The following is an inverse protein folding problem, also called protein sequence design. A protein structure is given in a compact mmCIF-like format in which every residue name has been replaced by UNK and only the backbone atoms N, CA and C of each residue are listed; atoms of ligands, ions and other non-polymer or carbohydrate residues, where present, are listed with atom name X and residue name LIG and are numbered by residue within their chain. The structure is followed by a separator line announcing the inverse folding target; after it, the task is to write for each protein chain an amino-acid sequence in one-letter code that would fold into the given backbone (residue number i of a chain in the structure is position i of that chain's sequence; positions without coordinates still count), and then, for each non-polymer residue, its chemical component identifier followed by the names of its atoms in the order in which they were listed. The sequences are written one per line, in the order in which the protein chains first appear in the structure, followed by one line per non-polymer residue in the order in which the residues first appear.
data_IF_919461585385
#
_entry.id   IF_919461585385
#
_cell.length_a   1.000
_cell.length_b   1.000
_cell.length_c   1.000
_cell.angle_alpha   90.00
_cell.angle_beta   90.00
_cell.angle_gamma   90.00
#
_symmetry.space_group_name_H-M   'P 1'
#
loop_
_entity.id
_entity.type
_entity.pdbx_description
1 polymer ?
#
# COMPACT_ATOMS: atom_id res chain seq x y z
N UNK A 1 -15.35 -6.49 -15.32
CA UNK A 1 -15.57 -5.99 -16.65
C UNK A 1 -14.50 -4.59 -16.82
N UNK A 2 -13.62 -4.80 -17.77
CA UNK A 2 -12.53 -3.86 -18.43
C UNK A 2 -13.02 -2.73 -18.75
N UNK A 3 -13.65 -2.32 -19.37
CA UNK A 3 -14.41 -1.76 -20.27
C UNK A 3 -16.46 -1.43 -20.26
N UNK A 4 -16.71 -0.52 -19.63
CA UNK A 4 -18.60 0.11 -20.19
C UNK A 4 -18.19 0.76 -21.59
N UNK A 5 -18.72 0.84 -22.68
CA UNK A 5 -19.39 1.60 -23.34
C UNK A 5 -20.84 2.20 -23.74
N UNK A 6 -20.79 3.63 -24.16
CA UNK A 6 -22.30 3.73 -23.84
C UNK A 6 -22.52 3.85 -25.58
N UNK A 7 -23.73 3.84 -25.91
CA UNK A 7 -24.60 3.90 -27.60
C UNK A 7 -25.39 4.55 -27.49
N UNK A 8 -25.43 5.61 -28.27
CA UNK A 8 -26.78 6.39 -28.12
C UNK A 8 -27.25 6.26 -29.46
N UNK A 9 -28.36 5.51 -29.06
CA UNK A 9 -29.32 5.07 -30.32
C UNK A 9 -30.87 6.29 -30.50
N UNK A 10 -30.79 6.42 -32.19
CA UNK A 10 -32.16 7.72 -32.39
C UNK A 10 -33.02 6.63 -32.83
N UNK A 11 -34.44 6.84 -32.30
CA UNK A 11 -35.74 5.74 -32.25
C UNK A 11 -36.53 7.11 -32.40
N UNK A 12 -37.37 7.12 -34.09
CA UNK A 12 -38.25 7.85 -34.34
C UNK A 12 -39.60 8.36 -32.91
N UNK A 13 -39.56 7.00 -32.67
CA UNK A 13 -41.21 7.04 -31.57
C UNK A 13 -40.98 7.28 -30.19
N UNK A 14 -39.34 7.28 -29.78
CA UNK A 14 -38.39 7.61 -28.37
C UNK A 14 -37.15 8.22 -28.58
N UNK A 15 -37.30 10.05 -29.06
CA UNK A 15 -37.13 10.96 -29.12
C UNK A 15 -34.95 10.20 -29.65
N UNK A 16 -34.73 9.68 -27.80
CA UNK A 16 -33.40 8.91 -27.64
C UNK A 16 -33.46 7.94 -26.34
N UNK A 17 -32.88 6.54 -27.12
CA UNK A 17 -31.99 5.68 -25.62
C UNK A 17 -30.86 5.59 -25.73
N UNK A 18 -30.53 5.64 -24.67
CA UNK A 18 -29.01 5.44 -24.30
C UNK A 18 -29.11 3.79 -23.56
N UNK A 19 -28.06 3.41 -24.72
CA UNK A 19 -27.74 1.83 -24.26
C UNK A 19 -26.56 1.96 -23.64
N UNK A 20 -26.28 1.33 -22.19
CA UNK A 20 -24.91 1.38 -21.54
C UNK A 20 -24.52 -0.23 -21.67
N UNK A 21 -23.36 -0.88 -22.54
CA UNK A 21 -23.15 -2.00 -22.18
C UNK A 21 -21.49 -2.16 -21.71
N UNK A 22 -21.57 -2.88 -21.03
CA UNK A 22 -20.21 -3.80 -20.40
C UNK A 22 -19.56 -4.67 -21.20
N UNK A 23 -18.14 -4.33 -21.03
CA UNK A 23 -16.87 -5.59 -22.04
C UNK A 23 -16.33 -6.44 -21.27
N UNK A 24 -16.33 -7.69 -21.69
CA UNK A 24 -15.61 -8.04 -20.71
C UNK A 24 -14.07 -8.56 -22.02
N UNK A 25 -12.84 -8.11 -21.66
CA UNK A 25 -12.18 -8.39 -22.70
C UNK A 25 -11.15 -9.46 -22.83
N UNK A 26 -11.38 -10.19 -21.57
CA UNK A 26 -10.59 -11.85 -21.54
C UNK A 26 -11.59 -12.90 -21.65
N UNK A 27 -12.93 -12.65 -21.92
CA UNK A 27 -14.32 -13.66 -22.06
C UNK A 27 -14.87 -13.20 -23.43
N UNK A 28 -14.41 -11.79 -24.27
CA UNK A 28 -15.03 -11.11 -25.44
C UNK A 28 -16.17 -11.27 -26.00
N UNK A 29 -17.38 -11.21 -24.32
CA UNK A 29 -18.47 -11.05 -23.79
C UNK A 29 -18.87 -9.46 -24.14
N UNK A 30 -19.89 -9.20 -24.59
CA UNK A 30 -20.74 -7.67 -24.55
C UNK A 30 -21.80 -8.12 -23.91
N UNK A 31 -22.14 -7.21 -22.90
CA UNK A 31 -23.40 -7.32 -21.75
C UNK A 31 -24.03 -5.77 -21.72
N UNK A 32 -24.84 -6.26 -21.95
CA UNK A 32 -26.20 -4.41 -21.53
C UNK A 32 -25.91 -4.67 -20.37
N UNK A 33 -26.02 -3.47 -19.12
CA UNK A 33 -25.84 -2.63 -18.02
C UNK A 33 -26.74 -3.70 -17.00
N UNK A 34 -28.05 -3.68 -18.10
CA UNK A 34 -29.47 -4.04 -17.07
C UNK A 34 -29.70 -5.18 -16.56
N UNK A 35 -28.66 -5.98 -17.91
CA UNK A 35 -28.23 -7.42 -18.00
C UNK A 35 -27.32 -7.91 -16.78
N UNK A 36 -26.38 -7.27 -16.02
CA UNK A 36 -25.56 -7.19 -15.10
C UNK A 36 -26.11 -7.74 -13.42
N UNK A 37 -25.88 -8.88 -13.19
CA UNK A 37 -25.92 -9.13 -11.57
C UNK A 37 -26.16 -7.93 -10.95
N UNK A 38 -27.51 -8.16 -9.63
CA UNK A 38 -27.36 -6.49 -8.99
C UNK A 38 -26.51 -5.94 -8.40
N UNK A 39 -25.43 -6.56 -7.85
CA UNK A 39 -23.81 -6.46 -6.93
C UNK A 39 -23.12 -5.78 -7.71
N UNK A 40 -23.38 -6.00 -9.48
CA UNK A 40 -22.23 -5.24 -9.95
C UNK A 40 -23.01 -3.66 -10.53
N UNK A 41 -23.97 -4.04 -10.92
CA UNK A 41 -24.82 -2.95 -10.81
C UNK A 41 -24.99 -1.87 -9.91
N UNK A 42 -24.49 -2.12 -8.70
CA UNK A 42 -24.84 -1.31 -7.69
C UNK A 42 -23.08 -0.35 -7.92
N UNK A 43 -22.09 -1.09 -7.87
CA UNK A 43 -21.03 -1.03 -7.71
C UNK A 43 -20.64 0.14 -9.33
N UNK A 44 -21.09 -0.57 -10.41
CA UNK A 44 -21.15 0.89 -11.52
C UNK A 44 -21.67 2.02 -11.03
N UNK A 45 -23.05 1.57 -10.44
CA UNK A 45 -23.64 3.31 -10.61
C UNK A 45 -22.72 3.99 -9.24
N UNK A 46 -22.48 3.58 -8.55
CA UNK A 46 -21.47 4.38 -6.91
C UNK A 46 -20.22 4.78 -8.15
N UNK A 47 -19.36 4.05 -8.39
CA UNK A 47 -18.20 4.31 -9.76
C UNK A 47 -19.02 5.80 -10.53
N UNK A 48 -19.58 5.53 -11.46
CA UNK A 48 -20.30 6.72 -11.98
C UNK A 48 -20.60 7.90 -11.42
N UNK A 49 -21.41 7.76 -10.15
CA UNK A 49 -21.22 9.20 -9.25
C UNK A 49 -20.16 9.24 -8.85
N UNK A 50 -19.06 8.29 -8.34
CA UNK A 50 -17.96 9.26 -8.41
C UNK A 50 -16.96 9.86 -9.64
N UNK A 51 -17.24 9.26 -10.89
CA UNK A 51 -16.71 10.28 -11.64
C UNK A 51 -17.32 11.67 -11.82
N UNK A 52 -18.65 11.28 -11.94
CA UNK A 52 -19.79 12.47 -12.21
C UNK A 52 -19.19 13.72 -11.00
N UNK A 53 -19.27 13.42 -9.80
CA UNK A 53 -18.64 14.08 -8.65
C UNK A 53 -17.23 15.05 -8.85
N UNK A 54 -16.36 13.62 -9.17
CA UNK A 54 -15.04 14.14 -9.53
C UNK A 54 -14.68 14.93 -10.85
N UNK A 55 -15.58 15.56 -11.24
CA UNK A 55 -15.45 16.85 -12.74
C UNK A 55 -14.79 18.46 -12.04
N UNK A 56 -14.22 18.58 -12.41
CA UNK A 56 -13.64 20.30 -12.16
C UNK A 56 -14.60 21.18 -12.15
N UNK A 57 -14.74 21.94 -11.15
CA UNK A 57 -15.44 22.94 -11.23
C UNK A 57 -17.26 22.61 -9.93
N UNK A 58 -17.49 21.26 -9.82
CA UNK A 58 -18.37 20.86 -9.08
C UNK A 58 -18.67 21.52 -8.13
N UNK A 59 -20.05 21.88 -6.69
CA UNK A 59 -19.96 22.04 -5.84
C UNK A 59 -19.80 21.46 -4.94
N UNK A 60 -19.25 21.33 -3.86
CA UNK A 60 -19.53 19.75 -2.62
C UNK A 60 -21.11 19.37 -2.80
N UNK A 61 -21.06 18.40 -2.62
CA UNK A 61 -22.87 17.49 -2.61
C UNK A 61 -22.92 17.01 -1.32
N UNK A 62 -24.31 16.78 -0.88
CA UNK A 62 -24.49 16.04 0.22
C UNK A 62 -25.26 14.54 -0.53
N UNK A 63 -24.15 13.28 -0.18
CA UNK A 63 -24.81 12.23 -0.56
C UNK A 63 -25.62 11.06 0.54
N UNK A 64 -26.22 11.08 0.35
CA UNK A 64 -27.08 10.02 0.75
C UNK A 64 -27.44 8.00 0.43
N UNK A 65 -27.07 7.14 0.94
CA UNK A 65 -27.31 6.46 0.09
C UNK A 65 -27.59 5.12 2.03
N UNK A 66 -28.27 4.49 1.05
CA UNK A 66 -29.14 3.57 1.96
C UNK A 66 -28.67 1.75 1.77
N UNK A 67 -28.08 0.94 2.83
CA UNK A 67 -27.51 -0.29 2.72
C UNK A 67 -27.32 -0.54 1.24
N UNK A 68 -25.55 0.02 0.57
CA UNK A 68 -25.71 0.06 -0.32
C UNK A 68 -24.24 -1.07 -0.19
N UNK A 69 -24.91 -2.42 0.39
CA UNK A 69 -24.09 -3.22 0.55
C UNK A 69 -24.99 -4.55 -0.31
N UNK A 70 -26.35 -4.15 -0.50
CA UNK A 70 -27.57 -5.16 -0.62
C UNK A 70 -26.81 -6.13 -1.79
N UNK A 71 -26.60 -7.03 -2.20
CA UNK A 71 -26.51 -8.16 -3.59
C UNK A 71 -24.99 -7.93 -3.65
N UNK A 72 -23.88 -7.41 -2.64
CA UNK A 72 -22.60 -8.03 -2.69
C UNK A 72 -22.18 -8.89 -2.06
N UNK A 73 -21.51 -9.29 -2.91
CA UNK A 73 -20.48 -9.99 -2.11
C UNK A 73 -19.23 -9.47 -1.40
N UNK A 74 -18.64 -9.86 -0.57
CA UNK A 74 -17.95 -9.49 0.58
C UNK A 74 -16.58 -8.29 0.49
N UNK A 75 -16.19 -9.03 -0.98
CA UNK A 75 -15.41 -8.55 -1.43
C UNK A 75 -15.61 -7.21 -2.66
N UNK A 76 -16.89 -6.90 -2.79
CA UNK A 76 -17.14 -5.75 -3.15
C UNK A 76 -18.10 -4.88 -2.52
N UNK A 77 -18.03 -5.38 -1.11
CA UNK A 77 -18.62 -4.45 -0.05
C UNK A 77 -17.27 -3.54 0.24
N UNK A 78 -15.89 -4.45 0.33
CA UNK A 78 -14.90 -3.43 0.44
C UNK A 78 -14.56 -2.76 -0.62
N UNK A 79 -14.82 -2.98 -1.60
CA UNK A 79 -14.76 -1.89 -3.21
C UNK A 79 -15.81 -0.73 -2.73
N UNK A 80 -16.63 -1.03 -2.40
CA UNK A 80 -17.92 -0.05 -2.00
C UNK A 80 -18.07 1.21 -0.85
N UNK A 81 -16.80 0.47 0.16
CA UNK A 81 -16.22 1.52 1.15
C UNK A 81 -15.78 2.14 0.64
N UNK A 82 -14.55 1.79 0.06
CA UNK A 82 -13.61 2.39 -0.74
C UNK A 82 -14.17 3.35 -1.73
N UNK A 83 -15.23 3.48 -2.50
CA UNK A 83 -16.01 4.22 -2.84
C UNK A 83 -16.20 5.38 -2.39
N UNK A 84 -16.92 5.25 -1.46
CA UNK A 84 -17.99 6.28 -0.14
C UNK A 84 -16.48 6.77 0.49
N UNK A 85 -15.68 5.97 0.71
CA UNK A 85 -14.58 6.69 1.91
C UNK A 85 -13.70 8.21 0.65
N UNK A 86 -13.59 7.81 -0.82
CA UNK A 86 -12.88 8.81 -1.44
C UNK A 86 -14.00 10.05 -1.89
N UNK A 87 -15.52 9.73 -1.95
CA UNK A 87 -16.58 10.76 -2.70
C UNK A 87 -16.44 11.33 -0.97
N UNK A 88 -16.49 11.12 0.44
CA UNK A 88 -16.10 11.73 1.16
C UNK A 88 -15.38 12.77 1.39
N UNK A 89 -14.05 12.66 0.18
CA UNK A 89 -13.24 13.61 0.90
C UNK A 89 -13.04 15.14 0.04
N UNK A 90 -14.42 15.49 -0.56
CA UNK A 90 -14.67 16.34 -1.40
C UNK A 90 -16.49 16.64 -1.16
N UNK A 91 -16.84 15.71 -0.61
CA UNK A 91 -18.34 15.73 -0.29
C UNK A 91 -18.74 15.15 1.57
N UNK A 92 -20.17 15.94 1.75
CA UNK A 92 -21.04 15.07 2.80
C UNK A 92 -21.20 13.94 2.17
N UNK A 93 -20.79 12.36 2.70
CA UNK A 93 -21.67 11.30 2.18
C UNK A 93 -22.08 10.99 4.12
N UNK A 94 -23.01 10.46 3.60
CA UNK A 94 -24.16 9.57 4.86
C UNK A 94 -24.34 8.17 4.19
N UNK A 95 -24.30 7.19 4.64
CA UNK A 95 -24.98 6.07 4.52
C UNK A 95 -24.97 5.05 5.82
N UNK A 96 -26.52 4.56 5.38
CA UNK A 96 -26.77 3.74 6.72
C UNK A 96 -26.26 2.38 5.70
N UNK A 97 -25.89 0.99 7.00
CA UNK A 97 -25.05 0.43 6.82
C UNK A 97 -25.57 -1.06 7.68
N UNK A 98 -25.64 -2.28 7.49
CA UNK A 98 -25.46 -3.05 8.70
C UNK A 98 -24.41 -4.45 8.35
N UNK A 99 -23.77 -3.61 7.29
CA UNK A 99 -21.83 -4.59 6.82
C UNK A 99 -20.95 -4.26 7.59
N UNK A 100 -20.50 -4.79 8.62
CA UNK A 100 -18.95 -4.33 8.83
C UNK A 100 -18.17 -4.35 8.29
N UNK A 101 -17.75 -4.70 6.88
CA UNK A 101 -17.16 -4.76 6.03
C UNK A 101 -17.24 -3.10 4.97
N UNK A 102 -18.24 -2.60 5.27
CA UNK A 102 -18.32 -0.95 5.04
C UNK A 102 -18.00 -0.28 6.12
N UNK A 103 -17.52 -0.36 7.42
CA UNK A 103 -17.21 0.79 7.96
C UNK A 103 -15.62 0.58 8.39
N UNK A 104 -15.26 0.10 7.69
CA UNK A 104 -13.74 -0.29 7.02
C UNK A 104 -12.96 0.36 7.26
N UNK A 105 -13.89 2.02 6.43
CA UNK A 105 -12.59 2.60 6.27
C UNK A 105 -12.78 3.95 6.78
N UNK A 106 -13.91 4.14 7.74
CA UNK A 106 -14.21 5.07 8.67
C UNK A 106 -14.21 4.69 9.84
N UNK A 107 -13.68 6.04 10.82
CA UNK A 107 -13.41 5.91 11.83
C UNK A 107 -14.57 5.99 13.07
N UNK A 108 -14.42 5.91 14.14
CA UNK A 108 -15.25 5.39 15.20
C UNK A 108 -16.13 7.12 15.32
N UNK A 109 -15.08 8.22 15.25
CA UNK A 109 -15.66 9.43 15.06
C UNK A 109 -16.96 9.42 14.18
N UNK A 110 -16.87 8.94 13.06
CA UNK A 110 -17.61 9.27 11.80
C UNK A 110 -18.97 8.27 12.15
N UNK A 111 -18.99 7.13 12.70
CA UNK A 111 -20.02 6.37 12.80
C UNK A 111 -20.86 6.79 13.54
N UNK A 112 -22.11 6.58 13.70
CA UNK A 112 -23.48 7.13 14.42
C UNK A 112 -24.06 5.70 15.02
N UNK A 113 -23.87 4.62 16.22
CA UNK A 113 -24.94 3.58 16.45
C UNK A 113 -26.33 4.06 16.20
N UNK A 114 -27.04 3.20 16.00
CA UNK A 114 -28.47 3.79 16.08
C UNK A 114 -29.14 2.42 16.11
N UNK A 115 -30.26 2.39 17.77
CA UNK A 115 -30.35 1.66 18.21
C UNK A 115 -31.79 2.05 19.13
N UNK A 116 -32.33 0.84 19.38
CA UNK A 116 -34.15 1.16 19.65
C UNK A 116 -33.35 1.42 21.35
N UNK A 117 -34.63 2.30 21.87
CA UNK A 117 -34.18 2.68 23.55
C UNK A 117 -36.01 1.53 23.91
N UNK A 118 -36.04 1.98 25.08
CA UNK A 118 -36.78 1.06 25.65
C UNK A 118 -38.03 1.24 25.62
N UNK A 119 -38.88 2.56 24.98
CA UNK A 119 -40.15 2.64 24.66
C UNK A 119 -40.18 2.28 22.97
N UNK A 120 -38.98 1.77 22.48
CA UNK A 120 -38.66 1.31 21.08
C UNK A 120 -38.72 2.35 19.94
N UNK A 121 -38.14 3.61 20.16
CA UNK A 121 -37.76 4.93 19.43
C UNK A 121 -36.32 4.87 18.83
N UNK A 122 -36.25 4.95 17.82
CA UNK A 122 -34.48 4.70 17.29
C UNK A 122 -34.15 5.92 17.46
N UNK A 123 -32.82 5.56 18.40
CA UNK A 123 -31.91 7.21 19.04
C UNK A 123 -30.20 6.78 18.78
N UNK A 124 -29.99 7.47 18.79
CA UNK A 124 -27.92 7.74 18.53
C UNK A 124 -27.76 7.28 19.69
N UNK A 125 -27.10 6.26 20.08
CA UNK A 125 -26.12 5.90 21.32
C UNK A 125 -25.08 7.30 21.53
N UNK A 126 -24.96 7.99 22.74
CA UNK A 126 -23.92 8.63 22.72
C UNK A 126 -22.88 8.48 22.72
N UNK A 127 -22.39 7.34 23.24
CA UNK A 127 -20.78 6.80 22.83
C UNK A 127 -20.91 5.53 22.75
N UNK A 128 -20.08 4.82 21.46
CA UNK A 128 -20.27 3.89 21.19
C UNK A 128 -18.33 3.38 20.71
N UNK A 129 -18.04 1.92 21.10
CA UNK A 129 -16.83 1.79 20.32
C UNK A 129 -17.40 0.44 19.35
N UNK A 130 -15.80 0.51 18.46
CA UNK A 130 -16.06 -0.45 17.49
C UNK A 130 -16.35 -2.19 18.25
N UNK A 131 -16.16 -2.57 18.99
CA UNK A 131 -16.27 -4.01 19.17
C UNK A 131 -17.95 -3.85 19.55
N UNK A 132 -18.44 -2.86 20.65
CA UNK A 132 -20.04 -3.20 20.57
C UNK A 132 -20.60 -2.71 19.53
N UNK A 133 -20.35 -1.92 18.46
CA UNK A 133 -20.83 -2.46 16.80
C UNK A 133 -20.95 -3.68 16.70
N UNK A 134 -19.37 -3.83 16.91
CA UNK A 134 -19.34 -5.18 16.02
C UNK A 134 -20.58 -6.63 16.88
N UNK A 135 -20.25 -6.80 18.01
CA UNK A 135 -20.89 -7.49 19.42
C UNK A 135 -22.73 -7.61 18.73
N UNK A 136 -23.05 -5.85 18.12
CA UNK A 136 -24.75 -5.83 18.14
C UNK A 136 -24.94 -5.86 16.72
N UNK A 137 -24.04 -5.88 15.69
CA UNK A 137 -23.92 -6.02 14.17
C UNK A 137 -23.95 -8.28 14.11
N UNK A 138 -23.38 -8.70 15.38
CA UNK A 138 -23.39 -10.56 15.31
C UNK A 138 -21.99 -11.30 15.15
N UNK A 139 -20.77 -10.17 14.65
CA UNK A 139 -19.86 -10.47 14.89
C UNK A 139 -19.00 -10.40 16.33
N UNK A 140 -17.74 -11.56 16.38
CA UNK A 140 -17.43 -11.24 17.59
C UNK A 140 -15.97 -10.79 17.42
N UNK A 141 -15.14 -10.63 18.24
CA UNK A 141 -13.78 -9.74 18.22
C UNK A 141 -12.76 -10.93 17.60
N UNK A 142 -13.19 -12.50 16.94
CA UNK A 142 -12.12 -12.82 16.32
C UNK A 142 -12.50 -12.91 14.92
N UNK A 143 -13.64 -12.33 14.80
CA UNK A 143 -14.11 -12.56 13.08
C UNK A 143 -13.50 -11.42 12.61
N UNK A 144 -13.05 -10.01 13.10
CA UNK A 144 -12.15 -9.26 12.52
C UNK A 144 -11.20 -8.62 12.77
N UNK A 145 -10.04 -9.65 12.16
CA UNK A 145 -8.68 -8.62 12.02
C UNK A 145 -9.07 -7.79 11.37
N UNK A 146 -9.12 -6.46 11.99
CA UNK A 146 -9.50 -5.44 11.35
C UNK A 146 -8.08 -4.66 10.95
N UNK A 147 -8.01 -6.16 9.42
CA UNK A 147 -6.65 -5.43 8.68
C UNK A 147 -7.12 -5.02 7.35
N UNK A 148 -7.07 -4.04 6.97
CA UNK A 148 -7.40 -4.23 5.56
C UNK A 148 -6.17 -4.17 4.50
N UNK A 149 -4.92 -3.99 4.57
CA UNK A 149 -3.81 -3.95 4.22
C UNK A 149 -2.64 -4.88 4.89
N UNK A 150 -1.54 -5.81 4.60
CA UNK A 150 -0.68 -6.42 4.73
C UNK A 150 0.32 -5.55 4.47
N UNK A 151 1.67 -5.68 4.90
CA UNK A 151 3.08 -5.51 4.02
C UNK A 151 3.86 -6.38 4.79
N UNK A 152 4.44 -7.64 3.75
CA UNK A 152 5.45 -8.40 4.18
C UNK A 152 6.87 -8.26 3.80
N UNK A 153 7.47 -7.59 4.93
CA UNK A 153 9.08 -7.04 4.28
C UNK A 153 9.75 -8.65 5.24
N UNK A 154 11.43 -7.96 4.94
CA UNK A 154 11.91 -9.11 4.96
C UNK A 154 12.87 -9.02 7.15
N UNK A 155 12.68 -7.90 7.05
CA UNK A 155 13.32 -7.35 8.18
C UNK A 155 12.62 -6.77 9.43
N UNK A 156 12.75 -6.84 10.68
CA UNK A 156 12.57 -6.19 11.99
C UNK A 156 12.57 -4.51 11.92
N UNK A 157 13.90 -4.24 10.95
CA UNK A 157 14.01 -2.74 10.72
C UNK A 157 13.15 -2.60 9.81
N UNK A 158 13.02 -3.01 8.62
CA UNK A 158 12.06 -2.35 7.77
C UNK A 158 10.65 -2.42 8.18
N UNK A 159 9.87 -2.75 9.22
CA UNK A 159 8.78 -3.24 10.33
C UNK A 159 8.94 -2.03 10.57
N UNK A 160 9.77 -1.03 11.43
CA UNK A 160 9.66 -0.18 11.99
C UNK A 160 10.22 1.07 10.97
N UNK A 161 10.93 0.93 9.91
CA UNK A 161 10.68 2.21 8.60
C UNK A 161 10.18 2.39 8.18
N UNK A 162 9.34 1.59 7.74
CA UNK A 162 7.86 1.47 6.70
C UNK A 162 6.90 2.49 7.13
N UNK A 163 6.49 2.58 8.71
CA UNK A 163 5.34 3.14 9.16
C UNK A 163 5.84 5.26 8.80
N UNK A 164 7.21 5.49 9.01
CA UNK A 164 7.65 6.49 8.86
C UNK A 164 7.47 7.14 7.45
N UNK A 165 7.58 6.00 6.43
CA UNK A 165 7.59 6.51 5.34
C UNK A 165 5.61 6.76 4.86
N UNK A 166 4.70 5.74 5.39
CA UNK A 166 3.96 5.81 5.19
C UNK A 166 3.18 6.84 5.90
N UNK A 167 3.23 7.57 7.12
CA UNK A 167 2.96 8.77 8.04
C UNK A 167 3.09 9.91 7.10
N UNK A 168 4.50 10.03 6.38
CA UNK A 168 4.66 11.30 5.50
C UNK A 168 3.67 11.38 4.47
N UNK A 169 3.56 10.39 3.37
CA UNK A 169 2.95 10.57 2.30
C UNK A 169 1.16 9.99 2.49
N UNK A 170 1.06 9.45 3.22
CA UNK A 170 -0.59 8.92 3.30
C UNK A 170 -1.55 9.96 4.92
N UNK A 171 -2.80 9.85 4.88
CA UNK A 171 -3.35 10.12 6.00
C UNK A 171 -4.20 8.94 6.25
N UNK A 172 -4.46 9.25 7.89
CA UNK A 172 -4.91 8.06 8.93
C UNK A 172 -4.27 7.31 8.60
N UNK A 173 -3.08 6.88 8.72
CA UNK A 173 -2.09 5.42 8.96
C UNK A 173 -2.19 5.15 10.20
N UNK A 174 -2.39 6.13 11.50
CA UNK A 174 -2.47 5.56 13.07
C UNK A 174 -3.74 5.86 13.14
N UNK A 175 -4.54 5.06 14.18
CA UNK A 175 -5.43 5.01 15.37
C UNK A 175 -5.31 6.27 16.21
N UNK A 176 -6.36 6.51 16.85
CA UNK A 176 -6.27 7.23 17.79
C UNK A 176 -4.88 7.33 19.25
N UNK A 177 -4.87 5.66 19.36
CA UNK A 177 -3.78 4.90 20.24
C UNK A 177 -2.42 4.98 19.64
N UNK A 178 -2.53 5.39 18.23
CA UNK A 178 -1.06 5.38 17.68
C UNK A 178 -0.47 4.18 17.01
N UNK A 179 -1.43 3.25 16.80
CA UNK A 179 -1.18 1.66 16.05
C UNK A 179 -1.58 2.27 14.61
N UNK A 180 -1.03 1.75 13.89
CA UNK A 180 -1.41 1.08 12.45
C UNK A 180 -2.49 0.80 12.06
N UNK A 181 -3.78 1.58 11.81
CA UNK A 181 -4.93 1.61 11.54
C UNK A 181 -5.05 0.73 10.54
N UNK A 182 -5.72 -0.22 10.33
CA UNK A 182 -5.77 -1.45 9.77
C UNK A 182 -4.50 -1.71 9.23
N UNK A 183 -3.06 -1.52 8.55
CA UNK A 183 -2.47 -2.13 8.16
C UNK A 183 -1.44 -2.80 9.47
N UNK A 184 -1.06 -4.25 8.55
CA UNK A 184 -0.17 -5.27 9.25
C UNK A 184 0.89 -5.25 8.70
N UNK A 185 2.18 -5.00 9.52
CA UNK A 185 3.34 -5.74 8.75
C UNK A 185 3.86 -6.85 9.14
N UNK A 186 4.31 -7.47 8.27
CA UNK A 186 4.62 -9.32 8.89
C UNK A 186 6.16 -9.41 8.53
N UNK A 187 6.90 -9.87 9.50
CA UNK A 187 8.27 -9.93 9.02
C UNK A 187 8.31 -11.30 8.59
N UNK A 188 9.42 -11.88 7.50
CA UNK A 188 9.77 -13.17 7.34
C UNK A 188 10.93 -13.55 8.11
N UNK A 189 11.92 -12.83 8.51
CA UNK A 189 12.50 -13.13 9.63
C UNK A 189 13.77 -13.96 9.05
N UNK A 190 13.64 -14.18 7.42
CA UNK A 190 14.80 -14.46 6.47
C UNK A 190 14.11 -14.67 5.00
N UNK A 191 15.12 -14.84 4.21
CA UNK A 191 15.14 -14.93 2.69
C UNK A 191 13.86 -16.37 2.12
N UNK A 192 14.01 -17.23 3.30
CA UNK A 192 12.64 -18.42 3.36
C UNK A 192 11.55 -18.19 3.13
N UNK A 193 11.54 -18.37 1.53
CA UNK A 193 9.82 -18.43 0.84
C UNK A 193 8.42 -19.44 1.86
N UNK A 194 9.56 -19.96 2.62
CA UNK A 194 8.36 -21.22 3.64
C UNK A 194 7.72 -19.99 4.72
N UNK A 195 8.46 -19.47 5.16
CA UNK A 195 7.32 -18.41 5.86
C UNK A 195 6.35 -17.80 5.37
N UNK A 196 6.51 -16.75 4.35
CA UNK A 196 6.13 -16.13 3.52
C UNK A 196 5.16 -17.05 2.89
N UNK A 197 4.74 -18.38 2.44
CA UNK A 197 3.92 -19.30 2.26
C UNK A 197 2.88 -19.63 3.06
N UNK A 198 3.20 -19.50 4.81
CA UNK A 198 2.76 -19.84 5.78
C UNK A 198 1.66 -18.54 6.15
N UNK A 199 2.29 -17.13 5.85
CA UNK A 199 1.55 -15.54 6.24
C UNK A 199 0.48 -15.69 4.97
N UNK A 200 1.02 -15.79 3.42
CA UNK A 200 -0.25 -16.11 2.82
C UNK A 200 -0.94 -16.58 3.18
N UNK A 201 -1.20 -18.18 3.26
CA UNK A 201 -2.37 -19.32 3.50
C UNK A 201 -3.03 -18.51 4.96
N UNK A 202 -2.39 -17.33 5.83
CA UNK A 202 -2.85 -17.04 6.85
C UNK A 202 -4.32 -15.96 6.28
N UNK A 203 -3.53 -15.27 5.15
CA UNK A 203 -3.80 -14.05 4.52
C UNK A 203 -5.25 -14.55 4.12
N UNK A 204 -5.28 -15.72 3.49
CA UNK A 204 -6.17 -16.44 2.75
C UNK A 204 -7.26 -16.43 3.64
N UNK A 205 -7.39 -16.72 4.98
CA UNK A 205 -8.30 -16.85 5.89
C UNK A 205 -8.85 -15.92 6.10
N UNK A 206 -8.58 -14.22 6.27
CA UNK A 206 -8.69 -13.26 6.44
C UNK A 206 -8.98 -12.24 4.95
N UNK A 207 -9.39 -13.25 3.99
CA UNK A 207 -9.74 -12.60 3.10
C UNK A 207 -9.43 -11.18 2.52
N UNK A 208 -8.10 -11.83 2.56
CA UNK A 208 -7.42 -9.83 1.97
C UNK A 208 -6.57 -10.96 0.77
N UNK A 209 -7.37 -11.38 0.02
CA UNK A 209 -6.52 -11.89 -1.07
C UNK A 209 -5.63 -11.03 -2.21
N UNK A 210 -5.60 -10.05 -2.53
CA UNK A 210 -4.78 -9.00 -3.44
C UNK A 210 -4.28 -7.57 -2.57
N UNK A 211 -4.71 -7.48 -1.31
CA UNK A 211 -4.87 -6.28 -0.16
C UNK A 211 -3.58 -6.88 0.03
N UNK A 212 -2.39 -7.02 -0.33
CA UNK A 212 -0.43 -7.51 0.16
C UNK A 212 0.17 -6.83 -0.51
N UNK A 213 1.09 -6.61 -0.37
CA UNK A 213 2.41 -5.93 -0.61
C UNK A 213 3.98 -6.67 -0.58
N UNK A 214 4.65 -7.96 -0.88
CA UNK A 214 5.45 -7.88 -0.59
C UNK A 214 6.81 -7.05 -0.79
N UNK A 215 7.75 -6.73 0.08
CA UNK A 215 8.69 -5.63 -0.03
C UNK A 215 9.60 -6.57 0.28
N UNK A 216 10.69 -7.01 -0.66
CA UNK A 216 12.35 -7.50 -0.49
C UNK A 216 13.32 -6.53 -0.89
N UNK A 217 14.35 -6.89 -0.13
CA UNK A 217 15.85 -6.84 -0.65
C UNK A 217 15.95 -6.44 -2.16
N UNK A 218 17.11 -6.06 -2.81
CA UNK A 218 17.37 -5.97 -4.47
C UNK A 218 18.29 -7.40 -4.03
N UNK A 219 19.62 -7.12 -3.08
CA UNK A 219 20.73 -7.89 -2.79
C UNK A 219 21.91 -7.59 -4.17
N UNK A 220 21.53 -6.48 -4.86
CA UNK A 220 22.67 -6.59 -5.85
C UNK A 220 21.77 -7.21 -6.89
N UNK A 221 20.51 -7.26 -7.14
CA UNK A 221 20.60 -8.55 -8.13
C UNK A 221 19.52 -7.62 -9.24
N UNK A 222 19.13 -8.40 -10.30
CA UNK A 222 17.82 -7.64 -10.76
C UNK A 222 16.43 -7.75 -10.49
N UNK A 223 15.65 -6.26 -10.24
CA UNK A 223 14.55 -6.36 -9.10
C UNK A 223 13.32 -7.32 -10.16
N UNK A 224 13.47 -6.89 -11.92
CA UNK A 224 12.82 -7.61 -12.79
C UNK A 224 12.80 -9.02 -12.69
N UNK A 225 13.95 -9.53 -12.40
CA UNK A 225 13.89 -11.13 -12.70
C UNK A 225 13.66 -11.41 -11.11
N UNK A 226 14.14 -11.08 -10.55
CA UNK A 226 13.43 -11.44 -9.08
C UNK A 226 12.24 -11.65 -8.81
N UNK A 227 11.54 -10.29 -8.94
CA UNK A 227 10.00 -10.26 -8.68
C UNK A 227 9.44 -11.58 -9.75
N UNK A 228 9.89 -11.84 -11.17
CA UNK A 228 9.45 -13.09 -11.95
C UNK A 228 9.36 -14.43 -11.18
N UNK A 229 10.65 -14.34 -10.99
CA UNK A 229 11.01 -15.93 -10.25
C UNK A 229 10.16 -15.92 -9.23
N UNK A 230 9.94 -14.79 -8.35
CA UNK A 230 8.79 -15.12 -7.04
C UNK A 230 7.62 -15.29 -7.36
N UNK A 231 7.00 -14.66 -8.88
CA UNK A 231 5.62 -15.36 -9.00
C UNK A 231 5.16 -16.19 -9.81
N UNK A 232 6.34 -16.68 -10.14
CA UNK A 232 6.36 -17.94 -10.88
C UNK A 232 6.13 -19.15 -9.64
N UNK A 233 7.15 -18.74 -8.64
CA UNK A 233 7.42 -19.96 -7.40
C UNK A 233 5.98 -19.80 -6.94
N UNK A 234 5.13 -19.07 -6.61
CA UNK A 234 3.82 -18.68 -6.17
C UNK A 234 2.88 -19.39 -6.71
N UNK A 235 2.90 -19.46 -7.86
CA UNK A 235 1.98 -19.75 -8.72
C UNK A 235 2.12 -21.38 -9.41
N UNK A 236 3.59 -22.07 -9.28
CA UNK A 236 3.70 -23.28 -9.19
C UNK A 236 3.52 -24.06 -7.85
N UNK A 237 3.48 -23.27 -6.65
CA UNK A 237 2.87 -24.24 -5.28
C UNK A 237 1.45 -23.87 -5.55
N UNK A 238 0.31 -22.94 -5.99
CA UNK A 238 -0.40 -22.79 -6.16
C UNK A 238 -1.11 -24.28 -7.05
N UNK A 239 -0.81 -24.77 -7.91
CA UNK A 239 -1.01 -26.26 -8.85
C UNK A 239 -0.81 -26.89 -8.27
N UNK A 240 -0.13 -26.88 -6.84
CA UNK A 240 0.25 -28.32 -5.80
C UNK A 240 -0.49 -28.42 -4.50
N UNK A 241 -1.43 -27.30 -3.92
CA UNK A 241 -1.51 -27.12 -2.81
C UNK A 241 -3.05 -27.26 -2.93
N UNK A 242 -4.11 -27.66 -2.52
CA UNK A 242 -5.86 -27.74 -2.00
C UNK A 242 -6.23 -26.49 -1.49
N UNK A 243 -4.76 -25.74 -0.93
CA UNK A 243 -5.23 -24.79 0.42
C UNK A 243 -5.40 -23.28 -0.59
N UNK A 244 -5.38 -22.95 -1.84
CA UNK A 244 -5.47 -22.42 -2.65
C UNK A 244 -5.29 -20.88 -2.18
N UNK A 245 -3.69 -20.36 -2.21
CA UNK A 245 -2.91 -19.27 -2.20
C UNK A 245 -3.49 -17.76 -2.30
N UNK A 246 -3.32 -16.56 -2.08
CA UNK A 246 -4.32 -15.61 -2.87
C UNK A 246 -3.04 -15.78 -3.64
N UNK A 247 -4.13 -15.35 -4.87
CA UNK A 247 -2.84 -15.21 -6.26
C UNK A 247 -1.32 -13.75 -6.11
N UNK A 248 -0.28 -14.34 -6.17
CA UNK A 248 0.90 -13.05 -6.35
C UNK A 248 0.98 -12.98 -7.54
N UNK A 249 0.92 -11.82 -8.13
CA UNK A 249 0.66 -11.11 -9.27
C UNK A 249 2.36 -10.38 -9.06
N UNK A 250 2.53 -9.34 -10.18
CA UNK A 250 3.58 -8.55 -10.16
C UNK A 250 3.18 -7.42 -9.05
N UNK A 251 1.91 -7.09 -8.92
CA UNK A 251 1.13 -6.13 -8.19
C UNK A 251 1.69 -6.18 -7.10
N UNK A 252 1.59 -7.26 -6.50
CA UNK A 252 2.04 -7.82 -5.19
C UNK A 252 3.31 -7.83 -4.44
N UNK A 253 4.27 -7.68 -5.39
CA UNK A 253 5.92 -7.92 -5.16
C UNK A 253 6.89 -6.72 -5.70
N UNK A 254 6.62 -6.31 -4.21
CA UNK A 254 8.06 -5.41 -4.88
C UNK A 254 9.96 -5.68 -4.28
N UNK A 255 10.62 -5.77 -5.13
CA UNK A 255 11.93 -5.77 -5.20
C UNK A 255 12.19 -4.46 -5.03
N UNK A 256 13.45 -3.84 -4.04
CA UNK A 256 13.77 -2.71 -3.60
C UNK A 256 14.91 -2.07 -5.23
N UNK A 257 14.80 -1.42 -5.33
CA UNK A 257 15.81 -0.85 -6.18
C UNK A 257 17.41 -0.93 -6.01
N UNK A 258 17.56 -0.49 -4.92
CA UNK A 258 18.37 -0.54 -3.84
C UNK A 258 18.73 -2.25 -3.39
N UNK A 259 20.41 -2.14 -2.65
CA UNK A 259 20.88 -3.70 -1.90
C UNK A 259 19.73 -3.90 -0.94
N UNK A 260 19.37 -2.66 -0.02
CA UNK A 260 18.04 -3.08 1.00
C UNK A 260 17.43 -1.86 1.52
N UNK A 261 16.34 -1.79 1.90
CA UNK A 261 15.85 -0.74 2.80
C UNK A 261 16.91 0.49 2.99
N UNK A 262 17.79 0.07 3.90
CA UNK A 262 18.61 0.89 4.43
C UNK A 262 19.41 2.13 3.62
N UNK A 263 19.81 1.43 2.47
CA UNK A 263 19.69 2.01 1.19
C UNK A 263 18.98 3.46 0.67
N UNK A 264 18.27 3.48 1.15
CA UNK A 264 17.16 4.52 1.19
C UNK A 264 17.94 5.72 1.54
N UNK A 265 18.65 5.93 2.39
CA UNK A 265 18.96 6.88 3.69
C UNK A 265 20.20 7.73 3.74
N UNK A 266 20.84 7.41 1.66
CA UNK A 266 22.00 7.30 1.69
C UNK A 266 22.27 8.60 0.66
N UNK A 267 21.49 9.92 1.02
CA UNK A 267 21.73 11.20 0.32
C UNK A 267 22.14 12.01 1.02
N UNK A 268 23.76 12.42 0.55
CA UNK A 268 24.92 13.46 1.50
C UNK A 268 23.93 14.59 1.50
N UNK A 269 23.05 14.81 0.77
CA UNK A 269 22.95 16.62 0.62
C UNK A 269 21.92 16.73 1.79
N UNK A 270 20.87 15.74 2.13
CA UNK A 270 19.86 15.61 3.54
C UNK A 270 20.48 15.15 4.41
N UNK A 271 21.91 14.18 4.57
CA UNK A 271 22.58 13.56 5.90
C UNK A 271 22.81 14.80 6.13
N UNK A 272 24.04 15.85 5.56
CA UNK A 272 24.47 17.65 6.06
C UNK A 272 23.15 18.00 6.94
N UNK A 273 22.17 18.41 5.84
CA UNK A 273 21.53 19.30 7.10
C UNK A 273 20.59 18.79 8.38
N UNK A 274 20.67 17.32 8.53
CA UNK A 274 20.82 17.00 9.50
C UNK A 274 21.96 16.90 10.56
N UNK A 275 22.69 17.07 10.18
CA UNK A 275 23.98 17.27 11.04
C UNK A 275 24.34 15.50 11.06
N UNK A 276 24.30 14.49 10.30
CA UNK A 276 24.23 13.46 10.00
C UNK A 276 25.93 13.16 9.64
N UNK A 277 26.79 14.27 8.81
CA UNK A 277 28.11 14.40 8.00
C UNK A 277 28.07 15.97 8.27
N UNK A 278 29.54 16.20 7.96
CA UNK A 278 29.52 18.00 7.94
C UNK A 278 29.74 18.62 6.45
N UNK A 279 29.75 17.39 5.49
CA UNK A 279 29.79 17.81 4.11
C UNK A 279 29.21 17.02 3.50
N UNK A 280 28.64 16.87 2.40
CA UNK A 280 28.92 15.72 1.16
C UNK A 280 30.15 15.41 0.94
N UNK A 281 31.38 15.94 1.18
CA UNK A 281 32.55 15.74 0.60
C UNK A 281 33.44 14.63 2.05
N UNK A 282 32.84 15.31 3.19
CA UNK A 282 32.80 14.42 4.36
C UNK A 282 32.34 13.07 4.31
N UNK A 283 30.96 13.13 3.86
CA UNK A 283 30.34 11.56 3.37
C UNK A 283 31.48 10.70 2.41
N UNK A 284 31.90 11.35 1.59
CA UNK A 284 32.42 10.65 0.27
C UNK A 284 33.82 10.24 1.25
N UNK A 285 34.40 11.17 1.10
CA UNK A 285 36.03 10.53 2.03
C UNK A 285 35.78 9.70 2.99
N UNK A 286 34.78 9.87 4.20
CA UNK A 286 34.49 8.63 5.27
C UNK A 286 34.28 7.03 4.49
N UNK A 287 33.47 7.69 3.28
CA UNK A 287 32.94 6.38 2.58
C UNK A 287 34.22 5.60 2.12
N UNK A 288 34.88 6.39 1.23
CA UNK A 288 36.23 6.07 0.58
C UNK A 288 37.21 5.04 1.39
N UNK A 289 37.21 5.95 2.56
CA UNK A 289 38.39 5.08 3.88
C UNK A 289 37.89 3.92 4.13
N UNK A 290 36.72 3.99 4.69
CA UNK A 290 35.81 2.87 4.89
C UNK A 290 35.71 1.42 3.77
N UNK A 291 35.58 2.04 2.55
CA UNK A 291 36.14 0.97 1.50
C UNK A 291 37.03 0.69 1.21
N UNK A 292 38.34 1.39 1.44
CA UNK A 292 39.67 1.15 1.84
C UNK A 292 40.13 0.59 2.80
N UNK A 293 39.45 0.54 3.41
CA UNK A 293 39.55 -0.12 5.26
C UNK A 293 39.27 -1.75 5.20
N UNK A 294 37.70 -1.63 4.55
CA UNK A 294 37.13 -3.66 4.96
C UNK A 294 36.24 -3.83 3.60
N UNK A 295 35.23 -2.00 3.16
CA UNK A 295 34.13 -2.56 2.20
C UNK A 295 34.35 -3.66 0.89
N UNK A 296 35.56 -3.02 0.39
CA UNK A 296 35.77 -3.96 -0.91
C UNK A 296 36.14 -5.33 -0.82
N UNK A 297 36.60 -6.07 0.55
CA UNK A 297 36.63 -7.05 0.80
C UNK A 297 34.87 -8.08 0.78
N UNK A 298 34.13 -7.33 1.57
CA UNK A 298 32.77 -8.20 1.89
C UNK A 298 32.16 -8.49 0.38
N UNK A 299 31.63 -9.29 0.35
CA UNK A 299 30.57 -10.49 -0.60
C UNK A 299 30.14 -9.02 -1.63
N UNK A 300 29.36 -8.26 -0.60
CA UNK A 300 28.69 -7.16 -1.55
C UNK A 300 30.20 -6.32 -2.56
N UNK A 301 30.67 -5.93 -1.63
CA UNK A 301 32.09 -5.23 -2.26
C UNK A 301 32.82 -5.70 -3.25
N UNK A 302 33.06 -7.22 -3.35
CA UNK A 302 33.35 -7.94 -4.61
C UNK A 302 32.53 -7.64 -5.48
N UNK A 303 31.41 -7.81 -5.28
CA UNK A 303 30.20 -8.06 -5.94
C UNK A 303 30.35 -6.25 -7.08
N UNK A 304 30.51 -5.23 -6.44
CA UNK A 304 30.41 -4.10 -7.28
C UNK A 304 31.48 -3.98 -7.95
N UNK A 305 33.05 -4.13 -7.13
CA UNK A 305 34.12 -4.10 -8.09
C UNK A 305 34.21 -4.84 -8.86
N UNK A 306 33.23 -5.82 -9.33
CA UNK A 306 33.12 -7.22 -10.81
C UNK A 306 31.95 -6.11 -11.49
N UNK A 307 31.06 -5.72 -10.93
CA UNK A 307 30.19 -4.85 -11.75
C UNK A 307 30.65 -3.44 -12.39
N UNK A 308 31.73 -2.64 -11.56
CA UNK A 308 32.25 -2.00 -12.23
C UNK A 308 33.89 -2.03 -13.51
N UNK A 309 34.18 -3.39 -13.16
CA UNK A 309 35.07 -4.17 -13.70
C UNK A 309 36.58 -3.50 -13.26
N UNK A 310 36.70 -2.42 -12.03
CA UNK A 310 37.44 -1.70 -11.27
C UNK A 310 37.33 -1.56 -9.78
N UNK A 311 38.50 -1.29 -9.41
CA UNK A 311 38.35 -0.51 -7.73
C UNK A 311 38.69 0.87 -7.76
N UNK A 312 37.56 1.82 -6.72
CA UNK A 312 37.49 3.16 -7.03
C UNK A 312 38.41 3.73 -6.59
N UNK A 313 39.06 4.46 -7.05
CA UNK A 313 40.24 5.19 -7.31
C UNK A 313 40.16 6.81 -6.27
N UNK A 314 39.37 7.05 -6.25
CA UNK A 314 38.78 8.20 -5.07
C UNK A 314 37.63 8.16 -4.71
N UNK A 315 37.44 9.12 -3.75
CA UNK A 315 35.95 9.64 -3.20
C UNK A 315 35.41 10.25 -4.20
N UNK A 316 36.04 11.56 -5.41
CA UNK A 316 35.10 11.71 -6.39
C UNK A 316 34.31 10.69 -7.42
N UNK A 317 35.66 9.90 -7.20
CA UNK A 317 35.10 8.70 -8.15
C UNK A 317 34.11 7.79 -7.75
N UNK A 318 33.88 7.43 -6.50
CA UNK A 318 32.88 7.15 -5.91
C UNK A 318 31.58 7.78 -5.59
N UNK A 319 31.62 9.03 -5.87
CA UNK A 319 30.44 10.35 -5.68
C UNK A 319 29.65 10.16 -7.34
N UNK A 320 30.70 9.74 -8.58
CA UNK A 320 29.98 9.33 -10.03
C UNK A 320 29.13 8.00 -9.77
N UNK A 321 29.73 7.17 -9.03
CA UNK A 321 28.40 5.88 -9.32
C UNK A 321 28.09 5.54 -7.82
N UNK A 322 27.97 6.69 -6.99
CA UNK A 322 26.65 6.39 -5.84
C UNK A 322 25.34 5.63 -5.71
N UNK A 323 24.80 5.41 -7.02
CA UNK A 323 23.44 4.63 -7.63
C UNK A 323 24.16 3.62 -7.39
N UNK A 324 25.40 2.71 -7.96
CA UNK A 324 25.90 1.84 -8.13
C UNK A 324 26.71 1.00 -6.95
N UNK A 325 26.89 2.10 -6.15
CA UNK A 325 26.93 1.89 -4.50
C UNK A 325 25.91 1.66 -3.55
N UNK A 326 24.41 2.38 -3.85
CA UNK A 326 23.40 2.12 -3.19
C UNK A 326 22.63 0.46 -3.82
N UNK A 327 22.72 0.13 -4.99
CA UNK A 327 22.83 -0.80 -5.66
C UNK A 327 23.29 -2.26 -5.12
N UNK A 328 24.26 -2.01 -4.91
CA UNK A 328 25.44 -3.26 -4.82
C UNK A 328 25.80 -3.94 -3.18
N UNK A 329 26.49 -2.52 -2.47
CA UNK A 329 27.24 -2.53 -1.83
C UNK A 329 25.58 -2.60 -0.48
N UNK A 330 26.17 -3.62 0.41
CA UNK A 330 25.09 -3.73 1.41
C UNK A 330 24.85 -2.86 2.13
N UNK A 331 23.86 -2.58 2.69
CA UNK A 331 23.31 -1.54 3.49
C UNK A 331 23.04 -1.19 4.98
N UNK A 332 23.35 -2.12 5.56
CA UNK A 332 23.44 -2.46 6.76
C UNK A 332 25.09 -2.28 7.15
N UNK A 333 25.83 -2.46 6.15
CA UNK A 333 27.53 -2.00 6.53
C UNK A 333 27.79 -0.65 6.39
N UNK A 334 26.96 0.27 5.45
CA UNK A 334 26.78 1.62 5.17
C UNK A 334 25.90 2.47 6.42
N UNK A 335 25.13 1.64 6.88
CA UNK A 335 24.14 2.34 8.22
C UNK A 335 24.95 2.16 9.31
N UNK A 336 26.02 0.78 10.04
CA UNK A 336 26.41 1.15 10.92
C UNK A 336 27.64 2.15 10.77
N UNK A 337 28.12 2.68 9.55
CA UNK A 337 28.98 3.82 9.44
C UNK A 337 28.79 5.15 9.88
N UNK A 338 27.54 5.04 9.48
CA UNK A 338 26.98 6.81 9.34
C UNK A 338 25.96 7.25 10.18
N UNK A 339 24.99 5.91 10.86
CA UNK A 339 23.86 6.03 11.69
C UNK A 339 24.49 5.27 12.91
N UNK A 340 25.28 5.05 13.06
CA UNK A 340 25.87 4.08 14.09
C UNK A 340 26.49 4.98 15.56
N UNK A 341 26.71 5.99 15.25
CA UNK A 341 26.26 7.19 16.29
C UNK A 341 24.73 7.51 17.32
N UNK A 342 23.95 7.41 16.23
CA UNK A 342 22.35 7.61 16.07
C UNK A 342 21.77 7.13 16.66
N UNK A 343 21.74 5.49 16.98
CA UNK A 343 20.97 4.50 17.49
C UNK A 343 20.19 4.94 18.57
N UNK A 344 20.34 5.73 19.28
CA UNK A 344 19.01 6.09 20.71
C UNK A 344 18.04 7.03 19.98
N UNK A 345 18.33 7.58 18.92
CA UNK A 345 17.46 8.13 18.39
C UNK A 345 16.92 8.30 16.89
N UNK A 346 17.40 7.15 16.32
CA UNK A 346 17.34 6.58 15.21
C UNK A 346 15.98 6.51 14.49
N UNK A 347 14.87 6.27 15.03
CA UNK A 347 13.35 7.03 14.86
C UNK A 347 13.58 8.68 14.38
N UNK A 348 13.56 8.93 15.36
CA UNK A 348 13.93 11.26 15.10
C UNK A 348 14.42 11.07 13.51
N UNK A 349 15.63 10.41 13.76
CA UNK A 349 16.45 10.70 12.57
C UNK A 349 16.11 10.53 11.40
N UNK A 350 15.61 9.15 11.88
CA UNK A 350 14.81 8.84 9.66
C UNK A 350 13.75 10.14 9.62
N UNK A 351 13.06 10.17 10.58
CA UNK A 351 11.64 10.39 10.21
C UNK A 351 12.08 12.02 9.88
N UNK A 352 13.10 12.74 10.24
CA UNK A 352 13.49 14.11 10.08
C UNK A 352 13.99 13.69 8.29
N UNK A 353 15.01 12.40 8.51
CA UNK A 353 15.41 12.56 6.86
C UNK A 353 14.39 12.52 5.69
N UNK A 354 13.08 11.31 5.85
CA UNK A 354 12.24 11.41 4.96
C UNK A 354 11.29 12.66 4.92
N UNK A 355 11.36 13.58 5.81
CA UNK A 355 10.46 15.03 5.84
C UNK A 355 11.45 15.52 4.62
N UNK A 356 12.89 15.49 4.93
CA UNK A 356 13.71 16.42 4.03
C UNK A 356 14.27 15.72 2.63
N UNK A 357 13.80 14.91 2.44
CA UNK A 357 14.21 13.75 1.49
C UNK A 357 13.22 14.04 0.11
N UNK A 358 14.29 13.97 -1.30
CA UNK A 358 13.26 14.24 -2.31
C UNK A 358 12.07 13.10 -2.11
N UNK A 359 10.85 13.08 -2.73
CA UNK A 359 10.15 12.10 -2.96
C UNK A 359 10.48 11.25 -4.13
N UNK A 360 11.12 11.76 -5.01
CA UNK A 360 12.02 10.87 -6.21
C UNK A 360 12.92 9.48 -5.33
N UNK A 361 13.42 10.02 -4.03
CA UNK A 361 14.71 9.04 -3.31
C UNK A 361 13.47 7.64 -3.30
N UNK A 362 12.64 7.66 -2.77
CA UNK A 362 11.55 6.77 -2.61
C UNK A 362 10.50 6.32 -3.54
N UNK A 363 10.72 6.99 -4.95
CA UNK A 363 9.58 6.85 -5.96
C UNK A 363 9.49 5.36 -6.18
N UNK A 364 10.21 4.28 -6.21
CA UNK A 364 9.84 2.74 -6.84
C UNK A 364 8.78 2.75 -5.34
N UNK A 365 8.99 2.56 -4.50
CA UNK A 365 8.38 2.14 -2.69
C UNK A 365 6.94 2.89 -3.19
N UNK A 366 7.00 4.28 -3.62
CA UNK A 366 6.00 4.78 -3.36
C UNK A 366 5.17 4.14 -4.35
N UNK A 367 5.43 3.94 -5.60
CA UNK A 367 4.54 3.50 -7.09
C UNK A 367 3.78 2.17 -6.72
N UNK A 368 4.60 1.52 -5.84
CA UNK A 368 4.45 -0.14 -5.46
C UNK A 368 3.23 0.16 -4.85
N UNK A 369 3.00 1.18 -3.59
CA UNK A 369 2.17 0.97 -2.45
C UNK A 369 0.86 1.86 -3.15
N UNK A 370 0.97 2.83 -3.77
CA UNK A 370 0.24 3.52 -4.30
C UNK A 370 -0.98 2.99 -5.61
N UNK A 371 -0.29 1.65 -6.24
CA UNK A 371 -1.24 0.97 -6.95
C UNK A 371 -2.54 0.07 -6.53
N UNK A 372 -2.26 0.09 -4.87
CA UNK A 372 -3.81 -0.31 -3.79
C UNK A 372 -4.55 0.88 -3.60
N UNK A 373 -6.10 0.87 -3.86
CA UNK A 373 -6.64 1.41 -3.61
C UNK A 373 -7.01 2.16 -1.85
N UNK A 374 -6.86 1.36 -1.27
CA UNK A 374 -6.16 2.03 0.57
C UNK A 374 -5.47 2.66 0.41
N UNK A 375 -4.00 2.81 -0.35
CA UNK A 375 -3.16 3.95 -0.27
C UNK A 375 -3.79 5.14 -1.26
N UNK A 376 -3.76 5.01 -2.19
CA UNK A 376 -4.33 5.98 -3.32
C UNK A 376 -5.16 6.96 -3.04
N UNK A 377 -6.64 6.39 -2.22
CA UNK A 377 -7.56 7.01 -1.42
C UNK A 377 -6.96 8.29 -0.28
N UNK A 378 -5.78 7.50 0.04
CA UNK A 378 -5.08 8.20 1.06
C UNK A 378 -4.25 8.96 1.08
N UNK A 379 -3.89 9.61 -0.16
CA UNK A 379 -1.99 10.07 -0.77
C UNK A 379 -2.31 11.62 0.23
N UNK A 380 -1.67 12.43 0.64
CA UNK A 380 -1.39 13.68 1.15
C UNK A 380 -1.72 14.31 -0.22
N UNK A 381 -2.20 15.82 -0.12
CA UNK A 381 -2.10 16.33 -1.41
C UNK A 381 -0.82 17.69 -1.27
N UNK A 382 0.01 17.55 -2.30
CA UNK A 382 1.01 18.33 -2.30
C UNK A 382 2.36 17.66 -2.09
N UNK A 383 2.55 16.24 -1.62
CA UNK A 383 3.58 15.47 -1.19
C UNK A 383 4.01 14.16 -2.55
#
# INVERSE_FOLDING_TARGET
YEEIQYTLNFDADQLFTVEVTAHNRQRGSVKPVELMGKGMRSIYMLSLLETYISEQGRIPSIIVVEDPEIFLHPQLQKSCSEILYRLSKKNQVIFKTHSPDLLFNFSIRQIRQVVLDDERYSVIRPRTNMSEILDDLGYGANDLLNVSFVFIVEGKQDKSRLPLLLEKYYSEIYDEAGNLYRISIITTNSCTNIKTYANLKYMNQVYLRDQFLMIRDGDGKDPEELASQLCRYYDERNLEDVDRLPKVTRKNVLILKYYSFENYFFNPAVMVRLGIVESEDAFYQTLYGKWREYLYRIRSGQQLTEVLGRDFSSPEDMKEHMEEVRTYLRGHNLYDIFYGPFREREKEILKAYIDLAPKEDFKDILDAIDRFVYFDSRKRPGN
#
